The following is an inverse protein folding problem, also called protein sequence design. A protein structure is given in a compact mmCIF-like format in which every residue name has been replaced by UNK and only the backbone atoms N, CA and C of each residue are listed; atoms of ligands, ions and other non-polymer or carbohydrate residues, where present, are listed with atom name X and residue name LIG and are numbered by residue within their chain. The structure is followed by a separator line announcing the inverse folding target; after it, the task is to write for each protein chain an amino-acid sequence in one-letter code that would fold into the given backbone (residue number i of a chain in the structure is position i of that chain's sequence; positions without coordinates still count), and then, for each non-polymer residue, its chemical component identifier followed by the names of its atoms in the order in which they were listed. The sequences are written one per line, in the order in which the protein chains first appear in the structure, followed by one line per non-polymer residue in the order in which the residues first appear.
data_IF_632688660078
#
_entry.id   IF_632688660078
#
_cell.length_a   1.000
_cell.length_b   1.000
_cell.length_c   1.000
_cell.angle_alpha   90.00
_cell.angle_beta   90.00
_cell.angle_gamma   90.00
#
_symmetry.space_group_name_H-M   'P 1'
#
loop_
_entity.id
_entity.type
_entity.pdbx_description
1 polymer ?
#
# COMPACT_ATOMS: atom_id res chain seq x y z
N UNK A 1 -39.28 0.23 -65.09
CA UNK A 1 -38.02 0.33 -64.80
C UNK A 1 -37.93 0.82 -63.24
N UNK A 2 -37.91 0.23 -61.96
CA UNK A 2 -38.48 0.81 -60.75
C UNK A 2 -37.06 1.03 -60.28
N UNK A 3 -36.12 2.09 -60.37
CA UNK A 3 -34.83 2.05 -59.89
C UNK A 3 -34.68 1.86 -58.08
N UNK A 4 -34.49 0.70 -57.49
CA UNK A 4 -34.28 0.38 -56.03
C UNK A 4 -33.28 1.59 -56.00
N UNK A 5 -33.51 2.68 -54.73
CA UNK A 5 -32.65 3.37 -53.99
C UNK A 5 -32.62 2.75 -53.12
N UNK A 6 -31.18 1.76 -53.32
CA UNK A 6 -30.48 1.51 -51.82
C UNK A 6 -30.21 2.64 -50.72
N UNK A 7 -30.57 2.85 -49.75
CA UNK A 7 -30.40 4.25 -48.77
C UNK A 7 -28.75 3.82 -48.40
N UNK A 8 -28.24 4.80 -48.54
CA UNK A 8 -26.41 4.23 -48.24
C UNK A 8 -26.27 4.58 -46.51
N UNK A 9 -26.73 3.44 -45.93
CA UNK A 9 -26.57 3.06 -44.63
C UNK A 9 -25.40 3.97 -43.60
N UNK A 10 -25.32 5.10 -43.85
CA UNK A 10 -24.40 5.42 -42.73
C UNK A 10 -23.54 4.46 -41.95
N UNK A 11 -22.68 3.88 -41.80
CA UNK A 11 -22.26 2.46 -40.97
C UNK A 11 -22.13 3.32 -39.50
N UNK A 12 -23.19 3.07 -38.55
CA UNK A 12 -22.30 3.85 -37.08
C UNK A 12 -21.51 3.77 -36.55
N UNK A 13 -20.41 4.16 -36.48
CA UNK A 13 -18.83 4.02 -36.15
C UNK A 13 -19.30 3.96 -34.04
N UNK A 14 -20.64 4.51 -33.88
CA UNK A 14 -20.99 4.43 -31.92
C UNK A 14 -20.70 3.96 -31.38
N UNK A 15 -20.52 2.37 -31.72
CA UNK A 15 -19.95 1.29 -30.82
C UNK A 15 -18.24 1.14 -30.35
N UNK A 16 -17.74 1.52 -31.58
CA UNK A 16 -16.16 1.21 -31.60
C UNK A 16 -15.26 2.30 -30.73
N UNK A 17 -16.25 3.96 -31.11
CA UNK A 17 -15.96 5.20 -30.24
C UNK A 17 -16.38 4.76 -28.91
N UNK A 18 -17.64 4.59 -28.58
CA UNK A 18 -17.66 3.63 -26.78
C UNK A 18 -16.96 3.40 -26.23
N UNK A 19 -16.57 2.34 -26.96
CA UNK A 19 -15.94 1.06 -26.53
C UNK A 19 -14.28 1.72 -25.96
N UNK A 20 -14.00 2.60 -27.33
CA UNK A 20 -13.07 3.18 -26.80
C UNK A 20 -12.35 4.05 -25.97
N UNK A 21 -13.45 5.12 -25.88
CA UNK A 21 -13.87 5.99 -24.85
C UNK A 21 -13.60 4.92 -23.42
N UNK A 22 -14.79 4.04 -23.08
CA UNK A 22 -15.07 2.76 -22.24
C UNK A 22 -13.23 2.34 -21.59
N UNK A 23 -12.70 2.33 -22.53
CA UNK A 23 -11.76 1.69 -22.59
C UNK A 23 -10.36 2.67 -22.15
N UNK A 24 -10.66 4.06 -22.41
CA UNK A 24 -9.61 4.67 -22.30
C UNK A 24 -9.74 5.61 -20.55
N UNK A 25 -10.83 5.14 -20.46
CA UNK A 25 -11.75 5.76 -18.93
C UNK A 25 -10.65 4.90 -17.89
N UNK A 26 -11.11 3.79 -18.41
CA UNK A 26 -10.90 2.62 -17.26
C UNK A 26 -9.58 2.60 -17.09
N UNK A 27 -8.69 2.64 -18.09
CA UNK A 27 -6.87 2.36 -18.10
C UNK A 27 -6.53 3.42 -17.38
N UNK A 28 -6.63 4.58 -17.78
CA UNK A 28 -6.41 5.72 -17.31
C UNK A 28 -6.30 6.22 -15.70
N UNK A 29 -7.88 5.77 -15.17
CA UNK A 29 -8.25 6.05 -13.98
C UNK A 29 -7.75 4.71 -13.04
N UNK A 30 -7.71 3.78 -13.96
CA UNK A 30 -7.03 2.28 -12.84
C UNK A 30 -5.35 2.78 -12.36
N UNK A 31 -4.96 3.18 -13.49
CA UNK A 31 -3.21 3.52 -13.90
C UNK A 31 -3.21 4.99 -12.94
N UNK A 32 -3.54 6.01 -13.06
CA UNK A 32 -3.72 6.79 -12.11
C UNK A 32 -4.05 7.04 -10.64
N UNK A 33 -5.21 6.34 -10.17
CA UNK A 33 -5.73 6.34 -9.01
C UNK A 33 -5.13 4.74 -8.22
N UNK A 34 -5.18 3.95 -8.70
CA UNK A 34 -4.91 2.53 -8.11
C UNK A 34 -3.23 1.81 -8.39
N UNK A 35 -3.08 1.90 -9.27
CA UNK A 35 -1.59 1.23 -9.45
C UNK A 35 -0.89 2.43 -9.60
N UNK A 36 -0.69 3.61 -9.45
CA UNK A 36 -0.08 4.71 -9.33
C UNK A 36 1.44 4.71 -8.51
N UNK A 37 1.56 4.20 -7.38
CA UNK A 37 2.36 3.78 -6.34
C UNK A 37 2.93 2.78 -6.30
N UNK A 38 2.47 1.45 -6.69
CA UNK A 38 3.11 0.68 -7.00
C UNK A 38 3.89 0.38 -8.60
N UNK A 39 3.70 1.41 -9.36
CA UNK A 39 4.40 1.59 -10.78
C UNK A 39 5.22 2.54 -10.31
N UNK A 40 5.11 3.21 -10.20
CA UNK A 40 6.57 4.51 -9.06
C UNK A 40 7.43 3.67 -8.40
N UNK A 41 6.97 2.90 -7.48
CA UNK A 41 8.16 1.78 -6.70
C UNK A 41 8.68 0.48 -7.78
N UNK A 42 8.02 0.31 -8.54
CA UNK A 42 8.35 -0.54 -10.08
C UNK A 42 9.57 -0.09 -10.33
N UNK A 43 9.20 0.93 -11.11
CA UNK A 43 10.16 1.93 -11.90
C UNK A 43 11.62 2.65 -10.85
N UNK A 44 11.46 2.77 -10.06
CA UNK A 44 12.22 3.37 -9.35
C UNK A 44 13.43 2.10 -8.94
N UNK A 45 12.79 1.17 -8.46
CA UNK A 45 13.42 -0.14 -8.21
C UNK A 45 14.46 -1.14 -9.61
N UNK A 46 13.26 -1.11 -10.58
CA UNK A 46 13.95 -1.63 -11.55
C UNK A 46 15.39 -0.10 -12.59
N UNK A 47 15.20 0.63 -12.34
CA UNK A 47 15.93 1.43 -12.68
C UNK A 47 17.39 2.22 -11.71
N UNK A 48 17.26 1.30 -10.51
CA UNK A 48 18.27 1.37 -9.56
C UNK A 48 17.95 3.01 -9.20
N UNK A 49 16.60 3.33 -9.09
CA UNK A 49 16.90 5.00 -9.04
C UNK A 49 17.32 5.73 -9.57
N UNK A 50 17.25 5.87 -10.65
CA UNK A 50 17.45 6.73 -11.59
C UNK A 50 16.46 7.62 -12.52
N UNK A 51 15.46 6.59 -12.33
CA UNK A 51 13.86 7.23 -13.24
C UNK A 51 13.01 7.32 -12.16
N UNK A 52 12.36 8.02 -12.35
CA UNK A 52 10.57 8.66 -11.05
C UNK A 52 10.05 8.70 -12.42
N UNK A 53 8.93 8.04 -11.75
CA UNK A 53 6.93 7.83 -12.03
C UNK A 53 6.75 9.18 -11.80
N UNK A 54 6.22 9.62 -13.01
CA UNK A 54 5.25 10.91 -12.76
C UNK A 54 3.75 9.97 -13.26
N UNK A 55 2.91 10.28 -12.52
CA UNK A 55 1.31 9.12 -12.02
C UNK A 55 0.38 9.86 -13.70
N UNK A 56 1.03 11.19 -13.58
CA UNK A 56 -0.04 11.42 -14.70
C UNK A 56 0.92 11.24 -16.07
N UNK A 57 1.97 11.81 -16.17
CA UNK A 57 2.56 11.21 -17.61
C UNK A 57 2.62 9.95 -17.97
N UNK A 58 2.78 9.21 -17.02
CA UNK A 58 3.05 7.61 -17.07
C UNK A 58 1.67 7.02 -17.33
N UNK A 59 0.24 7.63 -16.37
CA UNK A 59 -1.22 7.00 -16.97
C UNK A 59 -1.15 7.01 -18.61
N UNK A 60 -1.57 8.13 -19.13
CA UNK A 60 -1.44 9.00 -20.25
C UNK A 60 -0.53 7.65 -21.48
N UNK A 61 0.84 7.93 -20.64
CA UNK A 61 1.46 6.93 -22.34
C UNK A 61 1.26 5.98 -22.17
N UNK A 62 0.73 5.23 -21.10
CA UNK A 62 0.63 3.36 -21.18
C UNK A 62 -0.64 3.42 -21.81
N UNK A 63 -1.43 3.88 -21.25
CA UNK A 63 -3.18 4.43 -22.03
C UNK A 63 -3.12 4.29 -23.33
N UNK A 64 -2.00 5.15 -23.79
CA UNK A 64 -1.94 5.78 -25.49
C UNK A 64 -1.29 4.24 -26.19
N UNK A 65 -0.68 3.55 -25.37
CA UNK A 65 0.40 2.24 -26.35
C UNK A 65 -0.30 1.38 -26.01
N UNK A 66 -1.20 1.29 -24.90
CA UNK A 66 -2.20 0.04 -25.02
C UNK A 66 -3.33 0.09 -26.05
N UNK A 67 -3.68 1.57 -26.03
CA UNK A 67 -5.12 1.92 -27.05
C UNK A 67 -4.38 1.76 -28.64
N UNK A 68 -2.88 2.10 -29.17
CA UNK A 68 -2.24 1.51 -30.14
C UNK A 68 -2.02 0.64 -30.99
N UNK A 69 -1.67 -0.55 -29.47
CA UNK A 69 -1.78 -1.99 -29.85
C UNK A 69 -3.26 -2.48 -30.12
N UNK A 70 -4.51 -2.16 -29.18
CA UNK A 70 -5.63 -2.70 -29.33
C UNK A 70 -5.66 -1.84 -31.51
N UNK A 71 -5.71 -1.10 -31.83
CA UNK A 71 -5.88 -0.39 -33.05
C UNK A 71 -4.93 -1.09 -34.22
N UNK A 72 -3.31 -1.53 -33.67
CA UNK A 72 -3.22 -2.49 -34.39
C UNK A 72 -3.65 -3.94 -34.68
N UNK A 73 -4.00 -4.79 -33.80
CA UNK A 73 -4.78 -5.53 -33.99
C UNK A 73 -6.21 -5.64 -34.45
N UNK A 74 -6.92 -4.24 -34.28
CA UNK A 74 -8.23 -4.65 -35.00
C UNK A 74 -7.75 -4.10 -36.31
N UNK A 75 -7.13 -3.33 -36.74
CA UNK A 75 -6.34 -2.75 -38.20
C UNK A 75 -6.28 -4.51 -38.76
N UNK A 76 -5.48 -5.06 -38.24
CA UNK A 76 -4.98 -6.71 -38.74
C UNK A 76 -6.01 -7.44 -38.61
N UNK A 77 -6.97 -7.58 -37.93
CA UNK A 77 -7.93 -8.69 -37.77
C UNK A 77 -9.40 -8.49 -38.74
N UNK A 78 -9.34 -6.67 -38.77
CA UNK A 78 -10.68 -6.11 -39.41
C UNK A 78 -11.68 -7.15 -38.70
N UNK A 79 -11.88 -7.08 -37.87
CA UNK A 79 -12.78 -7.86 -37.11
C UNK A 79 -14.70 -6.96 -37.25
N UNK A 80 -15.65 -7.73 -37.55
CA UNK A 80 -17.32 -7.25 -37.55
C UNK A 80 -17.30 -5.90 -36.23
N UNK A 81 -18.17 -5.36 -36.09
CA UNK A 81 -18.36 -4.50 -34.69
C UNK A 81 -19.45 -5.36 -33.88
N UNK A 82 -19.49 -6.86 -33.70
CA UNK A 82 -20.30 -7.47 -32.85
C UNK A 82 -18.98 -8.25 -31.73
N UNK A 83 -17.60 -8.05 -32.09
CA UNK A 83 -16.22 -8.95 -32.06
C UNK A 83 -15.51 -7.60 -31.44
N UNK A 84 -15.46 -6.55 -31.57
CA UNK A 84 -15.19 -5.47 -31.86
C UNK A 84 -14.01 -5.58 -30.56
N UNK A 85 -15.01 -5.28 -29.09
CA UNK A 85 -14.30 -5.43 -27.51
C UNK A 85 -13.21 -6.66 -27.88
N UNK A 86 -13.37 -7.54 -28.12
CA UNK A 86 -12.50 -8.50 -27.90
C UNK A 86 -10.97 -8.21 -28.94
N UNK A 87 -10.80 -7.16 -29.22
CA UNK A 87 -9.72 -6.81 -29.76
C UNK A 87 -9.00 -5.53 -28.89
N UNK A 88 -9.67 -5.69 -27.62
CA UNK A 88 -8.99 -5.27 -26.65
C UNK A 88 -7.97 -6.22 -25.56
N UNK A 89 -8.49 -7.20 -25.68
CA UNK A 89 -7.99 -8.33 -24.70
C UNK A 89 -6.71 -8.36 -24.63
N UNK A 90 -5.55 -8.11 -25.57
CA UNK A 90 -4.37 -7.95 -25.87
C UNK A 90 -3.51 -7.07 -24.72
N UNK A 91 -4.33 -5.74 -24.58
CA UNK A 91 -3.96 -4.61 -23.98
C UNK A 91 -3.74 -4.65 -22.78
N UNK A 92 -5.17 -5.37 -22.15
CA UNK A 92 -5.65 -5.55 -20.82
C UNK A 92 -4.80 -6.45 -20.12
N UNK A 93 -4.81 -7.78 -21.12
CA UNK A 93 -3.74 -8.60 -20.54
C UNK A 93 -2.53 -8.19 -20.60
N UNK A 94 -2.04 -7.34 -21.36
CA UNK A 94 -0.39 -6.89 -21.02
C UNK A 94 -0.71 -5.68 -19.92
N UNK A 95 -2.05 -4.97 -19.46
CA UNK A 95 -2.18 -4.21 -18.12
C UNK A 95 -1.85 -4.95 -17.31
N UNK A 96 -2.85 -5.85 -17.20
CA UNK A 96 -2.63 -6.87 -15.86
C UNK A 96 -1.43 -7.58 -15.39
N UNK A 97 -0.49 -7.81 -16.86
CA UNK A 97 0.88 -8.27 -16.41
C UNK A 97 2.06 -7.31 -15.67
N UNK A 98 1.47 -5.98 -16.12
CA UNK A 98 2.35 -4.65 -15.93
C UNK A 98 1.73 -4.44 -14.30
N UNK A 99 0.77 -4.81 -14.09
CA UNK A 99 0.42 -4.30 -12.72
C UNK A 99 -0.18 -5.20 -11.64
N UNK A 100 0.18 -6.67 -12.01
CA UNK A 100 0.87 -7.99 -11.32
C UNK A 100 2.21 -8.03 -10.60
N UNK A 101 2.40 -7.03 -10.23
CA UNK A 101 3.87 -7.12 -9.79
C UNK A 101 3.94 -6.82 -8.07
N UNK A 102 4.88 -7.99 -7.37
CA UNK A 102 4.41 -8.02 -5.60
C UNK A 102 6.00 -7.90 -5.16
N UNK A 103 6.04 -8.22 -4.03
CA UNK A 103 7.16 -7.78 -3.18
C UNK A 103 8.50 -9.03 -3.81
N UNK A 104 8.08 -10.10 -3.98
CA UNK A 104 8.67 -11.27 -4.21
C UNK A 104 9.53 -10.86 -5.36
N UNK A 105 8.31 -10.45 -6.90
CA UNK A 105 8.59 -10.35 -7.92
C UNK A 105 9.81 -8.86 -8.07
N UNK A 106 9.68 -7.87 -7.28
CA UNK A 106 10.74 -6.84 -7.35
C UNK A 106 12.53 -7.35 -6.56
N UNK A 107 12.17 -8.09 -5.61
CA UNK A 107 13.31 -8.43 -5.01
C UNK A 107 14.30 -9.67 -5.72
N UNK A 108 13.40 -10.54 -6.66
CA UNK A 108 14.27 -11.22 -7.43
C UNK A 108 14.49 -10.90 -8.66
N UNK A 109 14.41 -9.28 -9.14
CA UNK A 109 14.05 -9.11 -10.44
C UNK A 109 13.47 -9.64 -11.32
N UNK A 110 12.91 -10.28 -11.22
CA UNK A 110 11.41 -11.23 -12.25
C UNK A 110 10.30 -10.29 -12.23
N UNK A 111 10.54 -9.38 -13.24
CA UNK A 111 9.01 -8.24 -13.29
C UNK A 111 7.80 -8.99 -14.14
N UNK A 112 8.17 -10.15 -14.77
CA UNK A 112 7.02 -11.03 -15.48
C UNK A 112 7.15 -12.30 -14.99
N UNK A 113 7.67 -12.38 -14.31
CA UNK A 113 7.45 -13.87 -13.38
C UNK A 113 6.45 -15.16 -13.89
N UNK A 114 5.47 -15.97 -13.91
CA UNK A 114 4.92 -16.60 -14.63
C UNK A 114 4.29 -16.24 -16.13
N UNK A 115 4.58 -14.57 -15.99
CA UNK A 115 3.63 -14.19 -17.40
C UNK A 115 4.53 -14.05 -18.33
N UNK A 116 5.53 -14.92 -18.29
CA UNK A 116 6.39 -15.17 -19.30
C UNK A 116 5.89 -15.93 -20.21
N UNK A 117 5.18 -17.20 -19.93
CA UNK A 117 4.49 -18.19 -20.26
C UNK A 117 3.52 -17.86 -20.58
N UNK A 118 2.35 -17.34 -19.42
CA UNK A 118 1.12 -17.06 -19.81
C UNK A 118 0.71 -16.23 -21.11
N UNK A 119 1.40 -14.96 -21.08
CA UNK A 119 1.30 -14.30 -22.24
C UNK A 119 1.02 -15.06 -23.36
N UNK A 120 2.25 -15.20 -23.90
CA UNK A 120 1.95 -15.96 -25.19
C UNK A 120 1.39 -16.67 -25.45
N UNK A 121 0.80 -17.81 -24.30
CA UNK A 121 -0.29 -18.57 -24.50
C UNK A 121 -1.76 -18.30 -24.95
N UNK A 122 -1.97 -17.26 -24.01
CA UNK A 122 -3.22 -16.30 -24.22
C UNK A 122 -3.66 -15.72 -25.34
N UNK A 123 -2.04 -14.64 -25.76
CA UNK A 123 -1.97 -14.26 -26.61
C UNK A 123 -2.54 -14.78 -28.61
N UNK A 124 -1.77 -16.00 -28.24
CA UNK A 124 -2.17 -17.03 -29.06
C UNK A 124 -3.69 -18.13 -29.39
N UNK A 125 -4.13 -18.15 -28.12
CA UNK A 125 -5.44 -18.01 -27.66
C UNK A 125 -6.41 -17.25 -28.12
N UNK A 126 -5.80 -15.84 -27.93
CA UNK A 126 -6.98 -14.82 -28.37
C UNK A 126 -6.86 -14.63 -29.90
N UNK A 127 -5.86 -15.03 -30.59
CA UNK A 127 -5.66 -15.23 -32.19
C UNK A 127 -6.25 -16.23 -32.79
N UNK A 128 -6.11 -17.20 -32.49
CA UNK A 128 -7.18 -18.30 -33.05
C UNK A 128 -8.28 -17.81 -32.86
N UNK A 129 -9.25 -17.65 -31.44
CA UNK A 129 -10.52 -16.57 -31.29
C UNK A 129 -10.76 -16.14 -32.12
N UNK A 130 -9.93 -14.86 -32.72
CA UNK A 130 -10.05 -14.03 -33.18
C UNK A 130 -10.19 -13.87 -34.72
N UNK A 131 -9.53 -15.15 -34.91
CA UNK A 131 -9.50 -15.66 -36.32
C UNK A 131 -10.87 -16.68 -36.63
N UNK A 132 -11.08 -17.39 -35.57
CA UNK A 132 -12.56 -18.30 -35.81
C UNK A 132 -13.47 -17.32 -35.73
N UNK A 133 -13.83 -16.12 -34.79
CA UNK A 133 -14.42 -14.98 -34.93
C UNK A 133 -14.90 -14.64 -36.56
N UNK A 134 -13.83 -14.15 -36.97
CA UNK A 134 -13.53 -13.51 -38.53
C UNK A 134 -14.60 -14.13 -39.32
N UNK A 135 -14.24 -15.81 -39.45
CA UNK A 135 -14.38 -16.69 -40.26
C UNK A 135 -15.95 -16.58 -40.17
N UNK A 136 -16.76 -16.66 -38.78
CA UNK A 136 -18.19 -16.98 -38.42
C UNK A 136 -18.91 -16.39 -38.48
N UNK A 137 -19.00 -15.05 -38.29
CA UNK A 137 -19.72 -13.38 -38.16
C UNK A 137 -19.69 -12.80 -39.62
N UNK A 138 -18.71 -12.86 -40.47
CA UNK A 138 -17.99 -12.59 -42.01
C UNK A 138 -19.95 -13.18 -42.39
N UNK A 139 -20.87 -14.26 -42.21
CA UNK A 139 -21.67 -14.95 -42.76
C UNK A 139 -23.35 -14.33 -42.54
N UNK A 140 -23.20 -13.22 -41.08
CA UNK A 140 -24.74 -13.34 -40.31
C UNK A 140 -25.09 -11.69 -40.22
N UNK A 141 -23.95 -10.68 -40.76
CA UNK A 141 -23.89 -9.26 -40.42
C UNK A 141 -24.26 -8.57 -41.51
N UNK A 142 -25.52 -8.98 -42.49
CA UNK A 142 -26.03 -8.08 -43.44
C UNK A 142 -27.20 -6.94 -42.86
N UNK A 143 -27.66 -7.09 -41.84
CA UNK A 143 -28.83 -6.21 -41.46
C UNK A 143 -29.29 -5.85 -39.81
N UNK A 144 -27.94 -5.89 -39.19
CA UNK A 144 -28.22 -5.30 -37.70
C UNK A 144 -28.25 -3.62 -37.77
N UNK A 145 -29.19 -2.76 -37.08
CA UNK A 145 -29.07 -1.40 -36.93
C UNK A 145 -28.45 -1.48 -35.53
N UNK A 146 -27.59 -0.30 -35.77
CA UNK A 146 -26.33 -0.13 -34.74
C UNK A 146 -26.84 1.22 -33.81
N UNK A 147 -27.99 0.68 -33.17
CA UNK A 147 -27.99 1.95 -32.41
C UNK A 147 -27.87 1.63 -31.06
N UNK A 148 -27.84 2.90 -29.85
CA UNK A 148 -27.25 2.95 -28.73
C UNK A 148 -27.85 1.55 -27.92
N UNK A 149 -28.81 1.44 -28.25
CA UNK A 149 -29.99 0.29 -27.36
C UNK A 149 -29.60 -1.38 -28.07
N UNK A 150 -28.91 -1.32 -28.82
CA UNK A 150 -28.75 -2.94 -29.68
C UNK A 150 -28.00 -3.82 -29.11
N UNK A 151 -28.76 -4.49 -29.79
CA UNK A 151 -28.09 -6.10 -28.98
C UNK A 151 -26.34 -6.52 -29.34
N UNK A 152 -25.46 -5.74 -30.19
CA UNK A 152 -24.23 -6.15 -30.31
C UNK A 152 -23.59 -5.25 -29.94
N UNK A 153 -24.05 -3.58 -29.21
CA UNK A 153 -23.67 -2.72 -28.45
C UNK A 153 -23.81 -3.38 -27.07
N UNK A 154 -24.56 -4.28 -26.08
CA UNK A 154 -24.52 -4.70 -25.13
C UNK A 154 -23.55 -5.53 -25.28
N UNK A 155 -23.34 -6.39 -26.67
CA UNK A 155 -22.59 -7.67 -25.87
C UNK A 155 -20.90 -6.64 -25.42
N UNK A 156 -20.64 -5.84 -26.55
CA UNK A 156 -19.63 -5.21 -26.28
C UNK A 156 -18.83 -4.63 -25.20
N UNK A 157 -19.73 -3.75 -24.80
CA UNK A 157 -20.38 -3.16 -23.22
C UNK A 157 -19.84 -4.37 -22.26
N UNK A 158 -20.74 -5.43 -22.23
CA UNK A 158 -20.76 -6.21 -20.79
C UNK A 158 -19.17 -7.44 -21.50
N UNK A 159 -18.71 -7.58 -22.71
CA UNK A 159 -17.36 -8.23 -22.70
C UNK A 159 -16.09 -7.19 -22.25
N UNK A 160 -16.12 -5.97 -22.68
CA UNK A 160 -15.17 -4.78 -21.38
C UNK A 160 -15.69 -5.49 -20.59
N UNK A 161 -16.73 -4.87 -19.93
CA UNK A 161 -16.63 -5.25 -18.27
C UNK A 161 -16.38 -6.05 -17.29
N UNK A 162 -16.31 -7.37 -18.43
CA UNK A 162 -16.21 -8.67 -17.88
C UNK A 162 -14.27 -8.99 -17.46
N UNK A 163 -13.93 -8.08 -18.85
CA UNK A 163 -12.16 -8.47 -19.04
C UNK A 163 -11.88 -7.19 -17.96
N UNK A 164 -12.56 -6.15 -17.96
CA UNK A 164 -11.93 -5.39 -16.44
C UNK A 164 -12.30 -5.74 -15.62
N UNK A 165 -12.91 -6.31 -15.19
CA UNK A 165 -13.26 -6.93 -13.79
C UNK A 165 -11.93 -8.17 -13.72
N UNK A 166 -11.84 -8.77 -14.78
CA UNK A 166 -10.30 -10.17 -14.85
C UNK A 166 -9.23 -9.05 -14.63
N UNK A 167 -9.14 -8.15 -14.89
CA UNK A 167 -7.92 -6.87 -14.78
C UNK A 167 -7.58 -6.81 -13.18
N UNK A 168 -8.50 -6.30 -12.63
CA UNK A 168 -8.97 -6.30 -11.73
C UNK A 168 -8.70 -7.45 -10.45
N UNK A 169 -8.78 -8.63 -11.24
CA UNK A 169 -8.69 -9.92 -10.37
C UNK A 169 -7.45 -10.26 -10.21
N UNK A 170 -6.34 -10.25 -11.48
CA UNK A 170 -5.78 -11.12 -11.80
C UNK A 170 -4.50 -9.78 -11.49
N UNK A 171 -4.82 -9.12 -11.10
CA UNK A 171 -3.53 -7.27 -11.25
C UNK A 171 -3.10 -7.74 -9.60
N UNK A 172 -2.25 -7.00 -9.13
CA UNK A 172 -1.65 -7.20 -7.36
C UNK A 172 -3.29 -6.38 -6.79
N UNK A 173 -3.42 -6.82 -5.79
CA UNK A 173 -4.99 -5.65 -5.09
C UNK A 173 -4.09 -5.93 -3.08
N UNK A 174 -2.94 -6.38 -3.33
CA UNK A 174 -2.61 -7.05 -1.87
C UNK A 174 -2.09 -5.67 -1.22
N UNK A 175 -3.62 -5.09 -0.06
CA UNK A 175 -3.27 -4.00 0.81
C UNK A 175 -2.61 -3.34 1.35
N UNK A 176 -1.53 -4.64 1.96
CA UNK A 176 -0.33 -4.42 2.57
C UNK A 176 0.26 -3.41 1.44
N UNK A 177 1.09 -4.32 0.33
CA UNK A 177 1.41 -4.17 -0.73
C UNK A 177 1.41 -2.47 -1.17
N UNK A 178 0.31 -2.51 -1.32
CA UNK A 178 -0.49 -0.87 -1.79
C UNK A 178 -0.07 0.18 -0.67
N UNK A 179 -0.25 -0.17 0.30
CA UNK A 179 -0.21 0.85 1.49
C UNK A 179 1.31 0.99 2.10
N UNK A 180 2.09 0.09 1.69
CA UNK A 180 3.59 0.47 1.67
C UNK A 180 3.97 1.20 0.60
N UNK A 181 3.39 0.79 -0.93
CA UNK A 181 4.10 1.23 -1.68
C UNK A 181 3.55 2.90 -1.87
N UNK A 182 2.49 3.02 -1.38
CA UNK A 182 2.19 4.35 -0.90
C UNK A 182 3.17 5.50 0.07
N UNK A 183 2.73 4.72 0.89
CA UNK A 183 4.02 5.13 2.06
C UNK A 183 5.19 5.52 1.77
N UNK A 184 5.97 4.43 0.92
CA UNK A 184 7.43 4.45 -0.25
C UNK A 184 7.63 5.54 -0.56
N UNK A 185 6.12 5.76 -1.39
CA UNK A 185 6.69 6.62 -2.12
C UNK A 185 6.40 8.45 -1.69
N UNK A 186 5.23 8.50 -0.88
CA UNK A 186 5.01 10.06 -0.13
C UNK A 186 6.46 9.78 1.22
N UNK A 187 7.37 8.71 1.60
CA UNK A 187 8.60 9.40 2.30
C UNK A 187 9.57 10.10 1.68
N UNK A 188 9.71 9.11 0.15
CA UNK A 188 10.60 9.28 -0.80
C UNK A 188 10.32 11.39 -1.09
N UNK A 189 9.11 11.41 -1.54
CA UNK A 189 8.63 12.59 -1.99
C UNK A 189 8.64 14.01 -0.25
N UNK A 190 9.07 13.43 0.27
CA UNK A 190 9.31 13.83 1.80
C UNK A 190 7.78 14.45 2.60
N UNK A 191 6.73 14.15 1.84
CA UNK A 191 5.50 14.27 2.16
C UNK A 191 5.09 13.38 3.40
N UNK A 192 5.85 13.39 4.95
CA UNK A 192 5.71 12.50 5.66
C UNK A 192 4.34 12.41 6.29
N UNK A 193 3.71 13.68 6.54
CA UNK A 193 2.27 13.82 7.01
C UNK A 193 1.41 12.85 6.07
N UNK A 194 1.71 12.96 4.88
CA UNK A 194 0.46 12.43 3.81
C UNK A 194 0.88 10.70 4.26
N UNK A 195 2.27 10.26 4.65
CA UNK A 195 2.39 9.18 4.59
C UNK A 195 1.76 8.13 5.82
N UNK A 196 1.58 9.10 6.78
CA UNK A 196 0.65 8.73 8.30
C UNK A 196 -0.21 8.71 8.37
N UNK A 197 -1.80 9.58 7.12
CA UNK A 197 -2.35 9.13 7.09
C UNK A 197 -2.85 7.78 6.13
N UNK A 198 -1.62 7.26 5.63
CA UNK A 198 -2.07 5.99 4.56
C UNK A 198 -2.51 4.35 5.93
N UNK A 199 -3.43 4.07 5.76
CA UNK A 199 -4.06 3.16 6.83
C UNK A 199 -3.81 3.73 8.21
N UNK A 200 -4.35 4.65 8.11
CA UNK A 200 -4.62 5.09 9.89
C UNK A 200 -5.51 4.78 10.38
N UNK A 201 -7.08 4.22 9.73
CA UNK A 201 -8.00 3.78 10.61
C UNK A 201 -8.03 1.78 10.20
N UNK A 202 -6.77 0.95 9.80
CA UNK A 202 -6.80 0.22 9.47
C UNK A 202 -6.33 -0.88 10.85
N UNK A 203 -6.81 -1.80 11.28
CA UNK A 203 -6.60 -2.27 12.49
C UNK A 203 -5.50 -3.66 12.10
N UNK A 204 -5.13 -3.80 11.12
CA UNK A 204 -3.94 -4.84 10.54
C UNK A 204 -2.66 -3.78 10.06
N UNK A 205 -1.63 -4.13 10.14
CA UNK A 205 -0.59 -4.06 10.28
C UNK A 205 0.57 -4.87 9.96
N UNK A 206 1.47 -4.84 9.19
CA UNK A 206 3.40 -5.42 8.94
C UNK A 206 4.23 -4.84 9.64
N UNK A 207 5.17 -5.16 9.92
CA UNK A 207 6.69 -4.54 10.30
C UNK A 207 6.90 -3.93 9.62
N UNK A 208 6.86 -3.94 8.16
CA UNK A 208 7.35 -2.59 7.27
C UNK A 208 6.53 -1.91 7.30
N UNK A 209 5.24 -1.37 7.67
CA UNK A 209 4.61 -0.66 7.82
C UNK A 209 4.57 0.16 9.29
N UNK A 210 5.00 -0.48 10.17
CA UNK A 210 5.25 -0.05 10.94
C UNK A 210 6.64 0.53 11.50
N UNK A 211 7.91 0.26 10.72
CA UNK A 211 9.01 0.76 10.48
C UNK A 211 8.93 1.91 9.81
N UNK A 212 7.94 2.00 8.44
CA UNK A 212 7.61 3.26 7.64
C UNK A 212 7.07 4.58 8.72
N UNK A 213 6.23 4.41 9.86
CA UNK A 213 5.16 4.83 10.46
C UNK A 213 6.83 5.54 11.18
N UNK A 214 7.28 5.15 12.13
CA UNK A 214 8.22 4.94 13.23
C UNK A 214 8.92 6.35 12.67
N UNK A 215 9.39 6.22 11.09
CA UNK A 215 10.54 6.73 10.49
C UNK A 215 9.77 8.01 10.17
N UNK A 216 8.48 8.08 9.54
CA UNK A 216 7.90 9.37 9.27
C UNK A 216 7.19 10.34 10.19
N UNK A 217 7.20 9.36 11.55
CA UNK A 217 6.83 10.04 13.00
C UNK A 217 7.95 10.71 13.47
N UNK A 218 8.86 10.67 13.01
CA UNK A 218 10.80 10.61 13.80
C UNK A 218 10.74 11.90 12.86
N UNK A 219 10.36 11.75 11.62
CA UNK A 219 10.72 13.11 10.68
C UNK A 219 10.04 14.71 10.96
N UNK A 220 8.75 13.86 11.62
CA UNK A 220 7.91 15.15 12.13
C UNK A 220 7.78 15.32 13.86
N UNK A 221 8.87 14.65 14.28
CA UNK A 221 9.14 14.69 15.95
C UNK A 221 7.54 14.64 16.39
N UNK A 222 7.11 13.52 15.67
CA UNK A 222 5.91 12.70 16.83
C UNK A 222 6.21 11.45 17.09
N UNK A 223 6.93 10.81 17.47
CA UNK A 223 7.30 9.19 17.83
C UNK A 223 7.01 9.18 18.70
N UNK A 224 7.50 9.81 19.75
CA UNK A 224 6.89 9.33 21.21
C UNK A 224 5.31 10.00 21.38
N UNK A 225 4.56 10.88 20.84
CA UNK A 225 3.50 11.28 20.90
C UNK A 225 2.35 10.38 20.45
N UNK A 226 2.79 9.53 19.05
CA UNK A 226 1.23 9.19 18.33
C UNK A 226 2.01 7.71 17.80
N UNK A 227 3.21 7.06 17.99
CA UNK A 227 3.57 5.79 17.57
C UNK A 227 2.13 4.43 18.40
N UNK A 228 1.94 4.85 19.15
CA UNK A 228 0.94 4.10 19.63
C UNK A 228 -0.61 4.00 19.60
N UNK A 229 -0.64 5.04 18.80
CA UNK A 229 -2.11 5.21 17.94
C UNK A 229 -2.38 4.33 16.77
N UNK A 230 -1.36 3.96 16.16
CA UNK A 230 -1.05 3.08 15.33
C UNK A 230 -1.12 1.50 15.63
N UNK A 231 -1.26 0.61 14.74
CA UNK A 231 -1.88 -0.90 15.14
C UNK A 231 -0.09 -1.55 14.78
N UNK A 232 0.75 -2.05 16.20
CA UNK A 232 2.05 -1.85 16.32
C UNK A 232 2.54 -3.55 15.89
N UNK A 233 3.50 -4.24 15.61
CA UNK A 233 3.35 -5.34 15.19
C UNK A 233 5.64 -6.04 15.33
N UNK A 234 5.81 -6.62 15.95
CA UNK A 234 7.39 -7.24 15.74
C UNK A 234 7.85 -6.15 17.01
N UNK A 235 7.71 -5.47 17.65
CA UNK A 235 8.51 -5.11 19.36
C UNK A 235 8.76 -4.00 18.82
N UNK A 236 10.40 -4.07 19.40
CA UNK A 236 11.99 -3.35 19.10
C UNK A 236 11.87 -3.47 17.45
N UNK A 237 12.30 -4.90 17.04
CA UNK A 237 12.86 -5.19 15.43
C UNK A 237 11.99 -4.30 14.58
N UNK A 238 11.13 -3.74 14.85
CA UNK A 238 10.16 -3.41 13.91
C UNK A 238 10.50 -1.90 13.40
N UNK A 239 11.43 -0.92 14.07
CA UNK A 239 12.02 0.10 14.23
C UNK A 239 12.88 0.22 13.12
N UNK A 240 13.25 -0.72 12.90
CA UNK A 240 14.59 -0.50 11.96
C UNK A 240 14.85 -1.29 10.60
N UNK A 241 14.78 -1.43 9.24
CA UNK A 241 15.41 -2.46 8.36
C UNK A 241 15.84 -2.89 8.83
N UNK A 242 15.82 -4.76 8.84
CA UNK A 242 16.28 -5.61 9.33
C UNK A 242 16.79 -6.66 8.18
N UNK A 243 16.25 -6.73 6.56
CA UNK A 243 16.41 -7.58 5.86
C UNK A 243 15.40 -8.96 5.94
N UNK A 244 14.60 -8.97 7.09
CA UNK A 244 14.26 -10.42 7.21
C UNK A 244 12.46 -9.92 7.24
N UNK A 245 12.07 -9.56 8.54
CA UNK A 245 10.99 -8.76 8.55
C UNK A 245 10.44 -7.61 8.33
N UNK A 246 11.39 -6.65 8.23
CA UNK A 246 11.26 -5.34 7.58
C UNK A 246 11.98 -5.35 6.04
N UNK A 247 11.02 -5.10 5.21
CA UNK A 247 12.17 -5.21 3.93
C UNK A 247 11.17 -3.86 3.38
N UNK A 248 12.16 -3.10 2.96
CA UNK A 248 12.10 -1.87 2.18
C UNK A 248 11.86 -1.93 0.21
N UNK A 249 11.06 -0.74 -0.15
CA UNK A 249 10.92 -1.27 -1.55
C UNK A 249 12.01 -0.59 -2.37
N UNK A 250 12.24 1.27 -2.08
CA UNK A 250 12.46 2.53 -2.24
C UNK A 250 13.67 2.70 -1.31
N UNK A 251 13.01 2.83 -0.16
CA UNK A 251 14.49 3.28 0.73
C UNK A 251 15.16 2.56 0.93
N UNK A 252 16.61 3.11 0.46
CA UNK A 252 17.84 1.99 1.40
C UNK A 252 17.84 2.37 2.63
N UNK A 253 18.20 1.46 3.04
CA UNK A 253 18.07 1.06 4.66
C UNK A 253 19.58 1.77 5.15
N UNK A 254 20.74 1.89 4.22
CA UNK A 254 21.43 2.93 5.03
C UNK A 254 20.91 4.57 5.12
N UNK A 255 20.09 5.08 3.99
CA UNK A 255 19.48 6.47 4.87
C UNK A 255 18.82 6.60 5.91
N UNK A 256 18.08 5.38 6.23
CA UNK A 256 17.36 5.22 7.62
C UNK A 256 17.89 5.30 8.45
N UNK A 257 19.37 4.47 8.94
CA UNK A 257 20.49 3.85 9.38
C UNK A 257 21.51 5.54 9.64
N UNK A 258 21.70 6.09 8.68
CA UNK A 258 22.50 7.48 8.82
C UNK A 258 21.32 8.52 9.42
N UNK A 259 20.00 8.53 9.29
CA UNK A 259 19.25 9.34 10.01
C UNK A 259 19.50 9.04 11.31
N UNK A 260 19.75 8.19 12.08
CA UNK A 260 19.41 7.59 13.46
C UNK A 260 20.73 8.14 14.33
N UNK A 261 22.07 7.58 13.47
CA UNK A 261 23.69 7.53 13.40
C UNK A 261 24.24 6.92 13.01
N UNK A 262 24.98 5.63 12.74
CA UNK A 262 25.81 4.87 11.99
C UNK A 262 25.95 3.72 11.23
N UNK A 263 25.82 3.15 10.68
CA UNK A 263 25.27 1.65 9.68
C UNK A 263 25.42 0.53 10.75
N UNK A 264 24.15 -0.06 10.83
CA UNK A 264 24.01 -1.17 11.62
C UNK A 264 25.19 -2.14 11.14
N UNK A 265 25.73 -2.93 12.01
CA UNK A 265 25.85 -4.26 11.43
C UNK A 265 25.00 -5.26 11.85
N UNK A 266 24.87 -6.33 10.23
CA UNK A 266 23.68 -6.63 10.09
C UNK A 266 22.99 -7.97 10.85
N UNK A 267 24.29 -8.25 12.15
CA UNK A 267 23.62 -9.26 12.91
C UNK A 267 23.23 -8.90 13.98
N UNK A 268 23.24 -7.34 14.48
CA UNK A 268 23.27 -6.82 15.87
C UNK A 268 21.68 -6.60 15.99
N UNK A 269 20.94 -6.88 16.31
CA UNK A 269 19.07 -6.67 16.88
C UNK A 269 19.25 -4.98 17.12
N UNK A 270 18.20 -4.45 17.21
CA UNK A 270 17.81 -2.96 16.87
C UNK A 270 18.03 -2.26 18.65
N UNK A 271 17.85 -2.83 19.37
CA UNK A 271 17.99 -2.44 20.97
C UNK A 271 19.80 -2.38 21.19
N UNK A 272 20.28 -3.59 20.79
CA UNK A 272 22.02 -3.40 21.14
C UNK A 272 22.60 -2.57 20.31
N UNK A 273 21.56 -2.00 19.08
CA UNK A 273 22.18 -1.51 18.03
C UNK A 273 22.22 0.27 18.81
N UNK A 274 20.81 0.36 19.09
CA UNK A 274 20.39 1.82 20.09
C UNK A 274 21.35 2.15 20.77
N UNK A 275 21.55 1.54 21.20
CA UNK A 275 22.17 1.20 23.09
C UNK A 275 23.63 1.43 22.75
N UNK A 276 24.34 1.02 21.79
CA UNK A 276 25.65 1.25 21.31
C UNK A 276 25.71 2.31 20.90
N UNK A 277 24.95 2.99 19.93
CA UNK A 277 25.04 4.23 19.31
C UNK A 277 24.77 5.02 20.26
N UNK A 278 23.76 5.31 21.80
CA UNK A 278 23.90 6.04 22.71
C UNK A 278 25.01 5.92 23.80
N UNK A 279 25.94 4.94 24.04
CA UNK A 279 26.93 5.02 24.54
C UNK A 279 28.09 5.68 24.17
N UNK A 280 28.42 5.21 23.05
CA UNK A 280 29.46 5.74 22.08
C UNK A 280 29.02 7.26 21.59
N UNK A 281 28.48 7.71 22.05
CA UNK A 281 28.14 9.34 21.02
C UNK A 281 27.92 9.45 19.70
N UNK A 282 27.76 8.42 19.05
CA UNK A 282 27.48 7.77 17.52
C UNK A 282 26.36 8.78 17.38
N UNK A 283 25.17 8.45 18.05
CA UNK A 283 23.71 8.72 17.60
C UNK A 283 23.55 10.52 17.57
N UNK A 284 22.13 10.39 16.64
CA UNK A 284 22.10 11.96 16.22
C UNK A 284 20.86 12.35 16.92
N UNK A 285 19.97 13.36 16.83
CA UNK A 285 18.63 13.60 16.94
C UNK A 285 17.76 13.05 17.31
N UNK A 286 17.42 11.80 16.75
CA UNK A 286 16.25 11.02 16.80
C UNK A 286 16.76 10.16 17.53
N UNK A 287 18.11 9.77 17.83
CA UNK A 287 18.27 8.50 18.87
C UNK A 287 18.01 8.22 20.31
N UNK A 288 17.34 9.43 20.85
CA UNK A 288 17.01 9.28 21.94
C UNK A 288 15.23 8.86 21.89
N UNK A 289 14.34 9.47 20.71
CA UNK A 289 13.16 8.81 20.84
C UNK A 289 13.19 7.51 20.19
N UNK A 290 13.84 7.10 18.99
CA UNK A 290 13.82 5.74 18.97
C UNK A 290 14.48 4.78 19.91
N UNK A 291 15.60 4.82 20.91
CA UNK A 291 15.53 4.41 22.12
C UNK A 291 14.27 4.34 23.12
N UNK A 292 14.03 5.41 23.18
CA UNK A 292 12.91 5.38 24.31
C UNK A 292 11.61 4.55 24.07
N UNK A 293 11.51 4.78 22.84
CA UNK A 293 10.27 3.90 21.84
C UNK A 293 10.44 2.41 21.71
N UNK A 294 11.55 2.27 21.50
CA UNK A 294 12.48 0.48 21.31
C UNK A 294 11.62 -0.32 23.26
N UNK A 295 12.28 0.36 23.63
CA UNK A 295 12.21 0.09 25.66
C UNK A 295 10.68 -0.17 25.36
N UNK A 296 9.56 1.34 25.06
CA UNK A 296 8.49 1.11 25.53
C UNK A 296 7.71 -0.09 24.50
N UNK A 297 8.40 -0.83 23.31
CA UNK A 297 7.62 -1.89 22.58
C UNK A 297 8.28 -2.81 23.03
N UNK A 298 9.34 -3.04 23.74
CA UNK A 298 10.05 -4.44 24.33
C UNK A 298 9.51 -4.35 26.26
N UNK A 299 8.17 -3.42 26.46
CA UNK A 299 7.69 -3.23 27.65
C UNK A 299 9.37 -3.26 28.58
N UNK A 300 10.59 -2.96 28.61
CA UNK A 300 11.05 -2.42 29.24
C UNK A 300 10.92 -0.80 30.30
N UNK A 301 10.21 -0.74 31.13
CA UNK A 301 9.60 0.30 31.82
C UNK A 301 10.85 0.91 32.53
N UNK A 302 11.15 -0.07 33.02
CA UNK A 302 12.79 0.48 34.12
C UNK A 302 13.52 1.21 33.37
N UNK A 303 14.02 0.52 31.79
CA UNK A 303 15.01 1.16 31.09
C UNK A 303 14.71 2.42 30.75
N UNK A 304 13.50 2.60 30.24
CA UNK A 304 12.91 3.81 29.85
C UNK A 304 13.28 5.11 30.33
N UNK A 305 12.54 4.24 31.73
CA UNK A 305 12.50 5.44 33.44
C UNK A 305 13.95 5.61 33.52
N UNK A 306 14.60 5.39 33.34
CA UNK A 306 16.34 5.75 33.94
C UNK A 306 16.87 6.47 32.62
N UNK A 307 16.44 6.23 31.54
CA UNK A 307 16.84 6.59 30.31
C UNK A 307 16.19 8.48 29.87
N UNK A 308 14.84 8.32 30.50
CA UNK A 308 13.98 9.92 29.95
C UNK A 308 14.64 10.82 30.50
N UNK A 309 15.14 11.39 31.77
CA UNK A 309 15.74 12.53 32.03
C UNK A 309 16.60 12.67 31.31
N UNK A 310 17.10 12.34 30.50
CA UNK A 310 18.38 12.29 29.56
C UNK A 310 18.25 13.59 28.35
N UNK A 311 16.83 13.21 28.10
CA UNK A 311 16.51 13.68 26.97
C UNK A 311 15.36 14.59 26.99
N UNK A 312 14.38 14.19 27.75
CA UNK A 312 13.35 14.82 28.45
C UNK A 312 13.53 15.75 30.12
N UNK A 313 12.86 16.66 29.76
CA UNK A 313 12.42 17.26 31.56
C UNK A 313 10.78 16.51 31.66
N UNK A 314 10.97 15.94 33.25
CA UNK A 314 9.62 15.52 33.36
C UNK A 314 8.44 16.32 33.68
N UNK A 315 7.78 16.40 32.79
CA UNK A 315 6.65 17.77 33.00
C UNK A 315 5.16 17.58 32.20
N UNK A 316 4.51 18.70 32.14
CA UNK A 316 3.21 18.31 31.25
C UNK A 316 3.72 18.16 30.14
N UNK A 317 4.71 18.69 29.51
CA UNK A 317 5.22 19.28 27.92
C UNK A 317 5.53 17.72 27.04
N UNK A 318 6.00 16.66 28.18
CA UNK A 318 6.59 15.04 27.78
C UNK A 318 5.26 14.69 26.44
N UNK A 319 5.53 14.10 25.61
CA UNK A 319 4.93 13.50 24.42
C UNK A 319 4.07 12.70 25.11
N UNK A 320 2.70 11.91 24.40
CA UNK A 320 1.51 11.40 25.21
C UNK A 320 2.30 10.03 25.92
N UNK A 321 2.65 9.23 25.19
CA UNK A 321 2.70 7.65 25.52
C UNK A 321 3.82 7.92 26.37
N UNK A 322 4.75 8.55 26.39
CA UNK A 322 6.10 8.78 27.48
C UNK A 322 5.26 9.31 29.40
N UNK A 323 4.19 9.97 29.06
CA UNK A 323 3.47 10.35 30.16
C UNK A 323 2.52 9.31 30.60
N UNK A 324 1.93 8.29 29.88
CA UNK A 324 1.45 7.51 29.86
C UNK A 324 2.06 6.08 30.46
N UNK A 325 3.93 5.79 29.83
CA UNK A 325 4.66 4.87 30.79
C UNK A 325 4.44 5.44 31.94
N UNK A 326 5.13 6.57 31.56
CA UNK A 326 5.50 6.79 33.68
C UNK A 326 4.34 6.74 34.67
N UNK A 327 2.83 6.95 34.11
CA UNK A 327 2.29 6.86 35.07
C UNK A 327 1.97 5.10 35.67
N UNK A 328 2.00 4.54 34.11
CA UNK A 328 1.82 2.99 34.41
C UNK A 328 3.09 2.43 35.09
N UNK A 329 4.30 3.03 34.90
CA UNK A 329 5.18 2.88 36.35
C UNK A 329 4.89 2.55 37.36
N UNK A 330 4.62 3.81 37.67
CA UNK A 330 4.07 4.36 39.02
C UNK A 330 2.94 3.62 39.73
N UNK A 331 2.22 2.97 38.95
CA UNK A 331 1.13 2.14 39.47
C UNK A 331 1.63 0.92 39.35
N UNK A 332 2.85 0.30 39.11
CA UNK A 332 3.09 -0.85 38.82
C UNK A 332 4.20 -1.04 39.94
N UNK A 333 4.98 -0.41 40.19
CA UNK A 333 5.74 -0.78 41.25
C UNK A 333 5.30 0.49 42.64
N UNK A 334 6.17 -0.67 44.31
CA UNK A 334 5.77 -0.13 45.38
C UNK A 334 6.71 1.41 45.49
N UNK A 335 8.07 0.94 44.72
CA UNK A 335 9.11 1.93 45.16
C UNK A 335 9.63 2.74 43.99
N UNK A 336 8.80 3.42 43.07
CA UNK A 336 8.76 4.23 41.74
C UNK A 336 10.80 5.10 42.18
N UNK A 337 11.11 4.77 41.12
CA UNK A 337 12.45 5.84 40.74
C UNK A 337 11.95 7.09 40.33
N UNK A 338 11.20 7.29 39.61
CA UNK A 338 10.41 8.72 39.63
C UNK A 338 9.12 8.51 39.56
N UNK A 339 8.57 9.76 40.22
CA UNK A 339 7.25 9.51 40.16
C UNK A 339 6.00 10.67 39.57
N UNK A 340 5.47 10.51 38.70
CA UNK A 340 4.78 11.62 38.08
C UNK A 340 3.25 11.14 37.78
N UNK A 341 2.51 11.96 37.96
CA UNK A 341 1.31 12.34 38.36
C UNK A 341 0.59 13.48 37.65
N UNK A 342 -0.54 13.55 37.03
CA UNK A 342 -1.37 14.17 36.02
C UNK A 342 -2.89 13.97 36.60
N UNK A 343 -3.69 14.51 37.08
CA UNK A 343 -5.17 14.52 37.61
C UNK A 343 -5.97 13.80 36.67
N UNK A 344 -6.03 14.25 35.01
CA UNK A 344 -6.43 13.86 34.45
C UNK A 344 -6.19 12.36 33.54
N UNK A 345 -4.90 12.41 32.90
CA UNK A 345 -4.81 10.87 32.98
C UNK A 345 -4.72 9.80 33.91
N UNK A 346 -4.34 10.02 35.60
CA UNK A 346 -4.29 9.30 36.45
C UNK A 346 -5.88 8.80 36.27
N UNK A 347 -7.18 9.76 36.40
CA UNK A 347 -8.38 9.17 35.95
C UNK A 347 -8.29 8.26 35.01
N UNK A 348 -8.36 9.01 33.61
CA UNK A 348 -8.42 7.91 32.73
C UNK A 348 -7.41 6.81 33.04
N UNK A 349 -6.66 6.10 33.48
CA UNK A 349 -5.90 5.33 33.92
C UNK A 349 -6.75 4.72 34.99
N UNK A 350 -7.81 5.05 35.38
CA UNK A 350 -8.30 4.27 37.00
C UNK A 350 -9.52 3.49 36.03
N UNK A 351 -10.39 4.71 35.30
CA UNK A 351 -11.55 4.26 34.33
C UNK A 351 -10.79 3.38 33.04
N UNK A 352 -9.69 3.18 32.55
CA UNK A 352 -9.14 2.11 31.76
C UNK A 352 -8.53 0.59 33.14
N UNK A 353 -8.67 0.64 34.04
CA UNK A 353 -8.44 -0.54 35.23
C UNK A 353 -9.95 -0.60 35.36
N UNK A 354 -11.24 -0.41 35.71
CA UNK A 354 -12.52 -0.38 35.99
C UNK A 354 -13.05 -1.26 34.71
N UNK A 355 -12.80 -0.55 33.07
CA UNK A 355 -13.27 -1.19 32.26
C UNK A 355 -12.50 -2.64 32.25
N UNK A 356 -11.35 -2.73 32.40
CA UNK A 356 -10.44 -3.35 31.99
C UNK A 356 -10.91 -4.63 33.42
N UNK A 357 -11.50 -4.74 34.40
CA UNK A 357 -12.18 -5.12 35.60
C UNK A 357 -13.49 -6.04 35.06
N UNK A 358 -14.19 -5.07 34.54
CA UNK A 358 -15.81 -4.96 34.62
C UNK A 358 -16.14 -6.15 33.74
N UNK A 359 -14.91 -6.75 32.43
CA UNK A 359 -15.46 -8.24 31.53
C UNK A 359 -14.16 -9.33 32.04
N UNK A 360 -15.02 -9.76 32.80
CA UNK A 360 -13.96 -11.55 33.05
C UNK A 360 -13.70 -12.22 31.95
N UNK A 361 -14.75 -11.77 30.14
CA UNK A 361 -14.16 -12.72 29.06
C UNK A 361 -12.97 -12.18 28.71
N UNK A 362 -11.52 -12.48 28.43
CA UNK A 362 -10.56 -11.94 28.12
C UNK A 362 -10.63 -11.29 26.78
N UNK A 363 -11.59 -11.69 25.48
CA UNK A 363 -11.60 -11.46 24.43
C UNK A 363 -12.59 -10.24 24.04
N UNK A 364 -13.97 -10.15 25.27
CA UNK A 364 -14.46 -8.97 25.27
C UNK A 364 -14.25 -8.11 25.83
N UNK A 365 -13.26 -7.97 26.77
CA UNK A 365 -12.16 -6.87 27.55
C UNK A 365 -11.70 -6.32 26.57
N UNK A 366 -10.44 -7.17 25.98
CA UNK A 366 -9.72 -6.68 24.91
C UNK A 366 -10.20 -5.74 23.59
N UNK A 367 -11.55 -6.35 23.07
CA UNK A 367 -12.46 -5.39 22.60
C UNK A 367 -13.00 -3.70 23.25
N UNK A 368 -13.61 -4.35 24.35
CA UNK A 368 -14.26 -3.21 24.68
C UNK A 368 -13.20 -1.98 25.36
N UNK A 369 -12.01 -2.56 25.33
CA UNK A 369 -10.51 -1.70 25.79
C UNK A 369 -10.58 -0.93 24.94
N UNK A 370 -10.02 -1.58 23.77
CA UNK A 370 -9.64 -0.87 22.13
C UNK A 370 -10.66 0.36 21.90
N UNK A 371 -11.85 -0.24 21.98
CA UNK A 371 -12.61 0.91 21.05
C UNK A 371 -12.45 2.05 22.12
N UNK A 372 -11.80 2.42 23.77
CA UNK A 372 -11.80 3.25 24.07
C UNK A 372 -10.14 4.10 24.47
N UNK A 373 -9.89 2.85 24.50
CA UNK A 373 -8.23 3.08 25.31
C UNK A 373 -6.93 2.65 24.40
N UNK A 374 -7.39 1.76 22.70
CA UNK A 374 -6.76 1.39 21.92
C UNK A 374 -5.80 1.87 21.30
N UNK A 375 -5.68 3.14 21.59
CA UNK A 375 -4.22 4.40 21.22
C UNK A 375 -3.67 4.83 22.27
N UNK A 376 -3.62 3.77 23.41
CA UNK A 376 -2.62 4.44 24.82
C UNK A 376 -1.85 3.14 24.53
N UNK A 377 -0.30 3.86 25.73
CA UNK A 377 0.24 2.69 25.45
C UNK A 377 -0.45 1.45 26.59
N UNK A 378 -0.75 1.75 27.51
CA UNK A 378 -1.54 1.08 28.37
C UNK A 378 -2.06 -0.03 27.79
N UNK A 379 -2.76 -0.14 26.49
CA UNK A 379 -3.51 -0.72 25.77
C UNK A 379 -2.09 -1.81 25.25
N UNK A 380 -1.57 -1.11 24.35
CA UNK A 380 -0.13 -1.67 23.95
C UNK A 380 0.24 -2.62 25.31
N UNK A 381 0.72 -2.12 26.09
CA UNK A 381 1.87 -2.89 27.63
C UNK A 381 1.03 -4.14 27.87
N UNK A 382 -0.67 -4.26 27.80
CA UNK A 382 -1.34 -5.36 28.52
C UNK A 382 -1.43 -5.94 27.52
N UNK A 383 -2.12 -5.98 25.80
CA UNK A 383 -2.50 -6.56 25.27
C UNK A 383 -2.10 -7.36 23.77
N UNK A 384 -0.53 -6.61 23.48
CA UNK A 384 0.15 -6.88 22.79
C UNK A 384 0.63 -7.83 23.24
N UNK A 385 0.51 -9.13 22.06
CA UNK A 385 1.58 -9.86 22.27
C UNK A 385 2.89 -9.70 21.47
N UNK A 386 4.08 -10.07 22.34
CA UNK A 386 5.17 -10.01 21.86
C UNK A 386 5.20 -11.14 21.14
N UNK A 387 5.09 -10.94 19.67
CA UNK A 387 5.22 -12.05 18.68
C UNK A 387 6.14 -12.85 18.79
#
# INVERSE_FOLDING_TARGET
MATYHIPNQKKSLLPCILCSVVFCCFTFIYLFSYQCDVLAVTQHVLSNGQTYYDKTIGAILITVILYLLHISIFWFFRLSRIGYALTFFPSLLLLTALTDIDTEKIYHHSALGAWWWVIPLLLLLCFFALGYLKQKVSYKVTQASYNVLSRPMWINLLSLVVMFCLVCTFSNHDKFYHCRAKMEVAIHEHRFEDALKVGENSLHTDSSLVMLRAYALSKVKRLGEDLFEYPLLGGSEALLPNGESVKMLMLPTNEIQHYIGKSKKSSMKVVPYLEFLERHHLGKSAIGDYLLCAYLLDKRLDDFVKLLPKYYEINANLPKHYREALILYTHLRSQPSVTYTNNVMDADYEDYQTIAKKYPNTLVRKTKVRDIYGKTYWYYYQYSSNG
#
